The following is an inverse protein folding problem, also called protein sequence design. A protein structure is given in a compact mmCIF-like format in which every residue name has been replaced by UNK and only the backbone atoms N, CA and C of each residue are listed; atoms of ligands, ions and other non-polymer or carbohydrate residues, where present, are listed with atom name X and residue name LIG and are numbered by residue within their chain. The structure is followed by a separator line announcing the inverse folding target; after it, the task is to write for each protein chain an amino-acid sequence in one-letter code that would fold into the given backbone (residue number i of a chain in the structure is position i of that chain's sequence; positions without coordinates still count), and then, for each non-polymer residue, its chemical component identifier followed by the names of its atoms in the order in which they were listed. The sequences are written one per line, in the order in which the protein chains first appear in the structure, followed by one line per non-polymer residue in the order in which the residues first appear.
data_IF_851106313020
#
_entry.id   IF_851106313020
#
_cell.length_a   1.000
_cell.length_b   1.000
_cell.length_c   1.000
_cell.angle_alpha   90.00
_cell.angle_beta   90.00
_cell.angle_gamma   90.00
#
_symmetry.space_group_name_H-M   'P 1'
#
loop_
_entity.id
_entity.type
_entity.pdbx_description
1 polymer ?
#
# COMPACT_ATOMS: atom_id res chain seq x y z
N UNK A 1 -0.96 -9.56 14.49
CA UNK A 1 -0.99 -7.94 13.73
C UNK A 1 -0.95 -8.35 12.62
N UNK A 2 -0.28 -8.65 12.13
CA UNK A 2 0.02 -8.81 9.83
C UNK A 2 -1.22 -10.20 10.10
N UNK A 3 -2.04 -10.67 10.43
CA UNK A 3 -3.01 -11.78 10.52
C UNK A 3 -4.28 -11.36 9.66
N UNK A 4 -4.61 -9.69 10.23
CA UNK A 4 -5.68 -9.51 10.58
C UNK A 4 -6.53 -8.71 8.87
N UNK A 5 -5.30 -7.84 8.25
CA UNK A 5 -5.64 -7.32 7.13
C UNK A 5 -5.48 -8.28 6.03
N UNK A 6 -4.42 -8.82 5.67
CA UNK A 6 -4.41 -10.15 4.44
C UNK A 6 -5.22 -11.04 4.83
N UNK A 7 -6.13 -11.16 5.38
CA UNK A 7 -6.97 -12.93 5.13
C UNK A 7 -8.08 -12.79 4.41
N UNK A 8 -8.55 -11.59 4.62
CA UNK A 8 -9.97 -11.22 3.56
C UNK A 8 -9.28 -11.56 2.16
N UNK A 9 -10.24 -12.91 1.64
CA UNK A 9 -10.39 -12.83 0.29
C UNK A 9 -10.15 -12.20 -1.13
N UNK A 10 -11.10 -11.23 -0.55
CA UNK A 10 -11.17 -9.84 -1.38
C UNK A 10 -9.85 -8.84 -1.46
N UNK A 11 -9.22 -8.54 -0.35
CA UNK A 11 -8.25 -8.23 -0.38
C UNK A 11 -6.63 -9.15 -0.77
N UNK A 12 -6.92 -10.42 -0.81
CA UNK A 12 -5.77 -11.47 -1.31
C UNK A 12 -5.88 -11.18 -2.86
N UNK A 13 -7.13 -11.48 -3.29
CA UNK A 13 -7.36 -11.40 -4.52
C UNK A 13 -7.29 -10.38 -5.61
N UNK A 14 -7.06 -9.40 -4.89
CA UNK A 14 -6.86 -7.88 -5.62
C UNK A 14 -5.91 -8.08 -5.84
N UNK A 15 -4.59 -8.02 -4.68
CA UNK A 15 -3.14 -8.28 -4.21
C UNK A 15 -2.96 -9.12 -5.36
N UNK A 16 -3.05 -10.62 -5.55
CA UNK A 16 -2.90 -11.44 -6.35
C UNK A 16 -2.75 -11.35 -7.98
N UNK A 17 -4.07 -10.73 -8.39
CA UNK A 17 -4.42 -10.35 -9.28
C UNK A 17 -3.88 -9.42 -10.28
N UNK A 18 -3.66 -7.96 -9.34
CA UNK A 18 -3.48 -6.62 -9.64
C UNK A 18 -1.96 -5.86 -9.16
N UNK A 19 -1.26 -6.54 -8.23
CA UNK A 19 0.04 -6.00 -7.18
C UNK A 19 0.83 -7.21 -7.39
N UNK A 20 2.10 -6.88 -7.46
CA UNK A 20 3.35 -7.97 -6.92
C UNK A 20 3.84 -7.45 -5.81
N UNK A 21 3.44 -8.28 -4.43
CA UNK A 21 3.68 -8.28 -3.42
C UNK A 21 5.44 -8.34 -3.17
N UNK A 22 5.58 -7.41 -2.64
CA UNK A 22 7.28 -7.64 -1.83
C UNK A 22 7.59 -7.44 -0.73
N UNK A 23 8.21 -8.11 0.25
CA UNK A 23 8.29 -7.92 1.73
C UNK A 23 9.62 -7.74 1.76
N UNK A 24 9.97 -6.73 2.53
CA UNK A 24 11.53 -6.37 2.82
C UNK A 24 11.88 -6.50 4.18
N UNK A 25 12.54 -7.42 4.59
CA UNK A 25 13.19 -7.18 5.74
C UNK A 25 13.77 -6.03 6.42
N UNK A 26 13.57 -4.73 6.72
CA UNK A 26 14.73 -3.62 6.90
C UNK A 26 15.78 -3.59 7.83
N UNK A 27 15.75 -4.41 8.40
CA UNK A 27 17.09 -4.58 9.66
C UNK A 27 18.94 -5.14 9.21
N UNK A 28 18.05 -6.39 7.95
CA UNK A 28 18.85 -6.98 6.76
C UNK A 28 19.42 -5.79 5.74
N UNK A 29 17.93 -5.24 5.12
CA UNK A 29 18.17 -4.12 3.64
C UNK A 29 18.16 -2.99 4.16
N UNK A 30 19.34 -2.68 4.61
CA UNK A 30 19.34 -1.36 5.51
C UNK A 30 18.90 -0.36 4.25
N UNK A 31 19.84 -0.43 3.11
CA UNK A 31 20.06 0.69 2.05
C UNK A 31 18.60 0.93 1.18
N UNK A 32 17.80 -0.51 1.04
CA UNK A 32 16.26 -0.30 0.74
C UNK A 32 15.54 0.38 1.55
N UNK A 33 15.75 0.30 2.85
CA UNK A 33 14.95 0.96 4.23
C UNK A 33 15.83 2.52 4.11
N UNK A 34 16.84 2.85 4.00
CA UNK A 34 17.35 4.28 3.87
C UNK A 34 16.84 4.96 2.62
N UNK A 35 16.28 4.27 0.91
CA UNK A 35 16.22 5.08 -0.16
C UNK A 35 14.71 5.09 -0.51
N UNK A 36 13.80 4.12 0.60
CA UNK A 36 12.75 4.72 0.83
C UNK A 36 12.21 5.27 2.12
N UNK A 37 13.12 5.94 2.86
CA UNK A 37 12.60 6.96 3.71
C UNK A 37 11.90 6.00 5.34
N UNK A 38 12.09 4.94 5.38
CA UNK A 38 11.15 3.86 6.71
C UNK A 38 11.86 4.42 7.33
N UNK A 39 10.46 5.19 8.40
CA UNK A 39 10.63 5.44 9.78
C UNK A 39 9.96 4.87 10.67
N UNK A 40 9.01 4.03 10.22
CA UNK A 40 8.55 3.20 11.62
C UNK A 40 7.90 1.80 11.06
N UNK A 41 7.36 1.07 11.54
CA UNK A 41 7.27 -0.46 10.95
C UNK A 41 5.64 -0.62 11.80
N UNK A 42 5.06 -1.39 10.55
CA UNK A 42 4.92 -1.67 9.19
C UNK A 42 5.11 -0.06 8.35
N UNK A 43 5.48 -0.32 7.70
CA UNK A 43 5.38 0.20 6.31
C UNK A 43 5.08 0.06 4.86
N UNK A 44 4.00 0.37 4.10
CA UNK A 44 3.72 -0.35 3.13
C UNK A 44 3.94 0.81 2.11
N UNK A 45 4.74 0.10 1.01
CA UNK A 45 4.97 1.94 0.13
C UNK A 45 4.25 0.77 -1.69
N UNK A 46 3.62 1.75 -2.29
CA UNK A 46 2.95 1.60 -3.54
C UNK A 46 3.81 2.01 -4.25
N UNK A 47 4.10 1.62 -5.47
CA UNK A 47 4.89 2.01 -6.70
C UNK A 47 4.19 1.13 -7.82
N UNK A 48 4.62 2.39 -8.76
CA UNK A 48 4.72 1.97 -10.33
C UNK A 48 5.96 0.59 -10.93
N UNK A 49 5.45 0.31 -12.02
CA UNK A 49 5.86 -1.02 -13.07
C UNK A 49 7.30 -0.50 -12.65
N UNK A 50 7.59 0.73 -13.02
CA UNK A 50 9.03 1.46 -13.44
C UNK A 50 9.80 1.97 -11.89
N UNK A 51 9.33 1.60 -11.21
CA UNK A 51 9.71 1.66 -10.05
C UNK A 51 9.53 3.07 -9.43
N UNK A 52 8.87 3.78 -10.06
CA UNK A 52 8.58 5.19 -9.37
C UNK A 52 7.44 5.05 -8.41
N UNK A 53 7.52 6.59 -7.38
CA UNK A 53 6.86 6.40 -6.30
C UNK A 53 5.34 7.12 -6.19
N UNK A 54 4.05 6.28 -5.78
CA UNK A 54 3.15 6.46 -5.74
C UNK A 54 3.03 7.09 -4.61
N UNK A 55 2.94 6.24 -3.18
CA UNK A 55 3.12 6.88 -1.86
C UNK A 55 2.93 5.51 -0.88
N UNK A 56 2.80 5.91 0.34
CA UNK A 56 3.35 4.95 1.43
C UNK A 56 2.64 5.23 2.85
N UNK A 57 2.54 4.52 3.57
CA UNK A 57 1.46 4.51 4.29
C UNK A 57 2.39 3.81 5.49
N UNK A 58 2.76 4.98 6.62
CA UNK A 58 3.30 4.19 7.78
C UNK A 58 2.11 3.66 8.66
N UNK A 59 2.89 2.36 9.46
CA UNK A 59 1.91 1.64 10.79
C UNK A 59 0.80 1.18 10.18
N UNK A 60 0.20 0.61 10.99
CA UNK A 60 -1.11 -0.71 10.73
C UNK A 60 -2.07 0.25 10.04
N UNK A 61 -3.12 -0.56 9.19
CA UNK A 61 -3.92 -0.08 8.54
C UNK A 61 -5.31 -0.92 8.38
N UNK A 62 -6.38 -0.68 8.98
CA UNK A 62 -7.89 -1.58 9.08
C UNK A 62 -7.72 -1.87 7.46
N UNK A 63 -8.69 -3.45 7.38
CA UNK A 63 -8.34 -3.95 6.12
C UNK A 63 -9.59 -3.28 5.39
N UNK A 64 -10.81 -2.44 5.89
CA UNK A 64 -11.79 -1.73 5.04
C UNK A 64 -11.00 -0.33 4.39
N UNK A 65 -10.04 0.05 5.22
CA UNK A 65 -9.38 1.37 4.90
C UNK A 65 -8.32 0.96 3.69
N UNK A 66 -7.74 -0.36 4.13
CA UNK A 66 -6.47 -0.81 3.00
C UNK A 66 -7.29 -1.19 1.60
N UNK A 67 -8.32 -1.88 1.63
CA UNK A 67 -9.28 -2.04 0.57
C UNK A 67 -9.52 -0.89 -0.30
N UNK A 68 -9.85 0.19 0.21
CA UNK A 68 -10.11 1.27 -0.11
C UNK A 68 -8.80 1.98 -0.88
N UNK A 69 -7.81 1.87 -0.42
CA UNK A 69 -6.85 2.37 -0.40
C UNK A 69 -6.44 1.38 -1.81
N UNK A 70 -6.18 0.41 -1.53
CA UNK A 70 -5.72 -0.72 -3.07
C UNK A 70 -6.73 -0.25 -3.89
N UNK A 71 -7.90 0.01 -4.14
CA UNK A 71 -9.06 0.20 -5.25
C UNK A 71 -8.41 1.78 -5.73
N UNK A 72 -8.13 2.26 -4.70
CA UNK A 72 -7.39 4.05 -4.88
C UNK A 72 -6.16 4.16 -5.97
N UNK A 73 -5.39 2.92 -5.91
CA UNK A 73 -4.08 2.47 -6.44
C UNK A 73 -4.75 2.06 -7.60
N UNK A 74 -5.34 0.87 -7.80
CA UNK A 74 -5.57 0.14 -9.06
C UNK A 74 -6.16 1.07 -9.82
N UNK A 75 -7.65 2.06 -9.53
CA UNK A 75 -8.13 3.21 -10.43
C UNK A 75 -7.11 3.92 -10.88
N UNK A 76 -5.91 4.06 -10.52
CA UNK A 76 -5.31 5.30 -10.38
C UNK A 76 -5.20 6.44 -10.60
N UNK A 77 -6.26 6.36 -9.12
CA UNK A 77 -7.03 7.86 -8.80
C UNK A 77 -5.67 8.48 -8.45
N UNK A 78 -4.57 8.22 -8.22
CA UNK A 78 -3.41 9.29 -7.32
C UNK A 78 -2.97 10.45 -8.34
N UNK A 79 -3.47 9.60 -9.69
CA UNK A 79 -3.17 11.23 -11.00
C UNK A 79 -3.74 11.55 -11.28
N UNK A 80 -5.09 11.95 -10.22
CA UNK A 80 -5.77 12.88 -10.32
C UNK A 80 -6.28 13.86 -9.03
N UNK A 81 -6.36 12.78 -8.16
CA UNK A 81 -6.98 13.07 -6.86
C UNK A 81 -6.21 12.68 -5.42
N UNK A 82 -6.37 13.60 -4.35
CA UNK A 82 -5.70 12.83 -3.16
C UNK A 82 -6.82 11.35 -3.03
N UNK A 83 -6.07 10.55 -1.98
CA UNK A 83 -6.70 9.15 -1.38
C UNK A 83 -7.75 10.16 -0.18
N UNK A 84 -8.12 11.40 0.52
CA UNK A 84 -8.35 11.86 1.03
C UNK A 84 -10.19 12.25 0.06
N UNK A 85 -9.57 12.85 -1.13
CA UNK A 85 -11.05 13.57 -2.37
C UNK A 85 -11.39 11.91 -2.71
N UNK A 86 -10.56 11.06 -3.03
CA UNK A 86 -11.41 9.43 -3.19
C UNK A 86 -12.66 8.73 -2.13
N UNK A 87 -11.86 9.10 -0.99
CA UNK A 87 -12.33 8.49 -0.08
C UNK A 87 -13.88 9.85 0.02
N UNK A 88 -14.38 10.83 -0.20
CA UNK A 88 -14.91 11.65 0.01
C UNK A 88 -15.72 11.14 -0.99
N UNK A 89 -15.29 10.46 -2.43
CA UNK A 89 -16.39 10.47 -3.59
C UNK A 89 -16.99 9.43 -3.53
N UNK A 90 -16.66 8.24 -2.74
CA UNK A 90 -17.63 7.40 -2.39
C UNK A 90 -18.71 7.67 -1.32
N UNK A 91 -18.89 8.30 -0.69
CA UNK A 91 -20.21 8.73 0.11
C UNK A 91 -21.31 9.34 -1.37
#
# INVERSE_FOLDING_TARGET
MEAESFTRPEIINSINNQFIPIRVDVDKEKKIASTYFVRSLPTSWFLESDGSKITNIPGYVNPELFSIILKYIVSEGYNTMTLLEYMRSLK
#
